data_IF_187301915968
#
_entry.id   IF_187301915968
#
_cell.length_a   1.000
_cell.length_b   1.000
_cell.length_c   1.000
_cell.angle_alpha   90.00
_cell.angle_beta   90.00
_cell.angle_gamma   90.00
#
_symmetry.space_group_name_H-M   'P 1'
#
loop_
_entity.id
_entity.type
_entity.pdbx_description
1 polymer ?
#
# COMPACT_ATOMS: atom_id res chain seq x y z
N UNK A 1 -6.63 12.07 -69.94
CA UNK A 1 -7.09 10.70 -69.40
C UNK A 1 -7.29 11.39 -67.94
N UNK A 2 -8.52 12.01 -67.47
CA UNK A 2 -8.63 12.85 -66.66
C UNK A 2 -9.39 12.17 -65.77
N UNK A 3 -9.12 12.32 -64.42
CA UNK A 3 -10.05 11.37 -62.94
C UNK A 3 -11.66 11.72 -62.84
N UNK A 4 -12.25 11.48 -62.94
CA UNK A 4 -13.64 11.24 -62.23
C UNK A 4 -13.68 12.01 -60.84
N UNK A 5 -14.38 13.28 -60.83
CA UNK A 5 -14.50 13.84 -59.44
C UNK A 5 -15.95 13.22 -58.80
N UNK A 6 -16.14 13.23 -57.47
CA UNK A 6 -16.34 13.20 -56.43
C UNK A 6 -18.48 13.55 -56.14
N UNK A 7 -18.87 13.59 -57.28
CA UNK A 7 -20.01 13.89 -57.62
C UNK A 7 -21.02 13.12 -58.33
N UNK A 8 -20.80 11.41 -58.84
CA UNK A 8 -21.89 10.66 -59.54
C UNK A 8 -21.92 9.18 -58.60
N UNK A 9 -22.09 9.28 -57.49
CA UNK A 9 -22.24 8.22 -56.70
C UNK A 9 -23.65 8.29 -55.78
N UNK A 10 -24.26 9.19 -56.13
CA UNK A 10 -25.69 9.20 -55.82
C UNK A 10 -27.08 9.41 -56.66
N UNK A 11 -27.53 8.22 -56.86
CA UNK A 11 -29.01 7.51 -57.71
C UNK A 11 -28.89 6.10 -58.28
N UNK A 12 -29.53 5.26 -57.21
CA UNK A 12 -29.87 4.21 -57.51
C UNK A 12 -30.34 3.03 -56.19
N UNK A 13 -31.13 3.49 -55.27
CA UNK A 13 -31.72 2.62 -54.28
C UNK A 13 -33.38 1.95 -54.55
N UNK A 14 -33.71 1.67 -54.74
CA UNK A 14 -35.20 0.95 -54.52
C UNK A 14 -35.26 0.39 -53.28
N UNK A 15 -36.67 0.59 -53.05
CA UNK A 15 -37.31 0.67 -51.99
C UNK A 15 -37.31 -1.08 -51.62
N UNK A 16 -37.09 -1.69 -50.21
CA UNK A 16 -37.17 -2.57 -50.25
C UNK A 16 -37.50 -2.42 -48.54
N UNK A 17 -38.98 -2.66 -48.68
CA UNK A 17 -39.61 -2.97 -47.36
C UNK A 17 -39.54 -3.75 -46.63
N UNK A 18 -38.38 -3.82 -45.96
CA UNK A 18 -38.76 -4.69 -44.61
C UNK A 18 -38.50 -4.90 -43.37
N UNK A 19 -39.74 -5.53 -43.04
CA UNK A 19 -40.14 -5.59 -41.37
C UNK A 19 -39.17 -6.06 -40.74
N UNK A 20 -38.40 -5.29 -40.62
CA UNK A 20 -37.70 -5.23 -38.67
C UNK A 20 -38.20 -5.90 -37.34
N UNK A 21 -38.20 -6.92 -37.10
CA UNK A 21 -38.56 -7.70 -36.37
C UNK A 21 -37.55 -7.56 -35.18
N UNK A 22 -38.18 -6.40 -33.78
CA UNK A 22 -37.68 -6.42 -33.27
C UNK A 22 -37.33 -7.44 -31.86
N UNK A 23 -36.24 -7.94 -32.11
CA UNK A 23 -35.89 -8.59 -30.95
C UNK A 23 -35.48 -7.79 -29.23
N UNK A 24 -36.43 -8.42 -28.82
CA UNK A 24 -36.12 -7.65 -27.32
C UNK A 24 -34.73 -8.04 -26.94
N UNK A 25 -34.10 -6.66 -26.30
CA UNK A 25 -32.97 -6.14 -25.79
C UNK A 25 -33.32 -7.15 -25.09
N UNK A 26 -32.26 -8.42 -24.43
CA UNK A 26 -32.31 -8.87 -23.23
C UNK A 26 -31.43 -7.94 -22.42
N UNK A 27 -31.96 -6.71 -21.84
CA UNK A 27 -30.99 -6.74 -20.94
C UNK A 27 -30.46 -7.50 -19.77
N UNK A 28 -29.44 -7.86 -19.98
CA UNK A 28 -28.65 -8.82 -19.04
C UNK A 28 -28.52 -8.62 -17.67
N UNK A 29 -29.93 -8.96 -16.99
CA UNK A 29 -29.54 -8.34 -15.59
C UNK A 29 -28.18 -8.97 -14.83
N UNK A 30 -27.65 -7.52 -14.70
CA UNK A 30 -26.56 -7.87 -14.07
C UNK A 30 -26.94 -8.67 -12.53
N UNK A 31 -26.55 -9.94 -12.73
CA UNK A 31 -26.90 -11.04 -11.44
C UNK A 31 -26.02 -10.39 -10.61
N UNK A 32 -27.23 -9.59 -9.62
CA UNK A 32 -26.51 -9.56 -7.82
C UNK A 32 -25.77 -10.46 -7.58
N UNK A 33 -24.19 -9.78 -7.01
CA UNK A 33 -24.00 -10.72 -6.14
C UNK A 33 -24.57 -10.93 -4.61
N UNK A 34 -25.29 -12.30 -5.10
CA UNK A 34 -26.04 -12.51 -3.45
C UNK A 34 -25.02 -13.07 -2.78
N UNK A 35 -24.90 -12.38 -1.21
CA UNK A 35 -24.01 -12.95 -0.26
C UNK A 35 -25.71 -13.93 0.66
N UNK A 36 -25.10 -14.58 0.82
CA UNK A 36 -25.97 -15.85 1.88
C UNK A 36 -24.90 -16.59 2.97
N UNK A 37 -24.81 -15.10 3.85
CA UNK A 37 -24.24 -15.61 5.27
C UNK A 37 -25.09 -16.13 6.48
N UNK A 38 -25.26 -16.71 6.95
CA UNK A 38 -25.84 -16.49 8.66
C UNK A 38 -24.69 -16.48 9.76
N UNK A 39 -24.45 -15.57 10.41
CA UNK A 39 -23.82 -15.40 11.98
C UNK A 39 -24.17 -16.19 12.58
N UNK A 40 -23.21 -16.57 13.46
CA UNK A 40 -23.32 -17.52 14.36
C UNK A 40 -24.21 -16.80 15.71
N UNK A 41 -25.06 -17.16 16.34
CA UNK A 41 -26.42 -16.57 17.29
C UNK A 41 -25.30 -16.46 18.43
N UNK A 42 -25.21 -14.98 19.12
CA UNK A 42 -24.72 -14.50 20.12
C UNK A 42 -23.17 -14.85 19.74
N UNK A 43 -22.60 -13.97 18.87
CA UNK A 43 -21.21 -14.05 18.73
C UNK A 43 -20.73 -12.80 19.03
N UNK A 44 -18.99 -13.22 19.60
CA UNK A 44 -18.66 -12.14 19.98
C UNK A 44 -17.24 -12.03 19.09
N UNK A 45 -16.64 -11.07 18.89
CA UNK A 45 -15.76 -10.81 17.99
C UNK A 45 -15.20 -10.16 18.39
N UNK A 46 -13.29 -10.56 18.18
CA UNK A 46 -12.47 -9.80 18.69
C UNK A 46 -11.34 -9.10 17.58
N UNK A 47 -10.96 -7.80 17.29
CA UNK A 47 -10.28 -7.49 15.92
C UNK A 47 -8.99 -6.53 16.67
N UNK A 48 -7.98 -7.50 15.77
CA UNK A 48 -7.17 -6.62 16.53
C UNK A 48 -5.89 -5.80 15.50
N UNK A 49 -6.23 -4.52 15.66
CA UNK A 49 -5.50 -3.50 14.40
C UNK A 49 -4.20 -2.66 14.94
N UNK A 50 -4.08 -1.61 13.95
CA UNK A 50 -3.11 -0.72 14.45
C UNK A 50 -4.04 0.59 14.87
N UNK A 51 -2.96 1.23 15.95
CA UNK A 51 -3.27 2.52 16.36
C UNK A 51 -3.11 3.56 15.77
N UNK A 52 -3.63 4.42 15.94
CA UNK A 52 -3.45 5.90 14.48
C UNK A 52 -2.52 6.26 14.58
N UNK A 53 -2.47 7.07 13.32
CA UNK A 53 -1.68 7.41 13.00
C UNK A 53 -2.65 8.87 11.92
N UNK A 54 -3.83 8.77 11.81
CA UNK A 54 -5.07 9.58 11.69
C UNK A 54 -6.22 9.45 12.49
N UNK A 55 -6.08 10.70 13.19
CA UNK A 55 -7.30 9.88 13.92
C UNK A 55 -8.59 9.42 13.58
N UNK A 56 -9.31 10.12 12.71
CA UNK A 56 -10.49 9.97 11.59
C UNK A 56 -10.37 8.47 11.24
N UNK A 57 -9.33 8.19 10.81
CA UNK A 57 -9.54 6.44 10.72
C UNK A 57 -9.77 5.69 11.57
N UNK A 58 -9.58 6.27 12.94
CA UNK A 58 -10.06 4.77 13.87
C UNK A 58 -11.37 5.15 14.67
N UNK A 59 -11.72 6.73 14.79
CA UNK A 59 -13.17 7.41 14.75
C UNK A 59 -14.35 6.48 13.73
N UNK A 60 -13.87 6.60 12.80
CA UNK A 60 -14.92 6.18 11.31
C UNK A 60 -14.82 4.57 11.58
N UNK A 61 -13.78 3.43 11.93
CA UNK A 61 -13.69 2.73 11.80
C UNK A 61 -14.61 2.54 13.12
N UNK A 62 -14.87 2.77 14.23
CA UNK A 62 -15.70 2.37 15.41
C UNK A 62 -16.83 2.80 15.23
N UNK A 63 -17.24 3.63 14.47
CA UNK A 63 -18.61 3.91 14.04
C UNK A 63 -19.06 3.12 13.57
N UNK A 64 -18.40 2.55 12.30
CA UNK A 64 -19.08 1.22 11.74
C UNK A 64 -18.89 0.17 12.42
N UNK A 65 -17.89 0.21 13.42
CA UNK A 65 -18.24 -1.40 14.10
C UNK A 65 -19.79 -1.04 15.13
N UNK A 66 -19.91 0.12 15.43
CA UNK A 66 -20.86 0.22 16.08
C UNK A 66 -22.45 0.13 15.57
N UNK A 67 -22.20 0.28 14.06
CA UNK A 67 -23.17 -0.03 12.87
C UNK A 67 -23.25 -1.31 12.37
N UNK A 68 -22.66 -2.14 13.15
CA UNK A 68 -22.52 -3.75 12.83
C UNK A 68 -23.09 -4.24 14.01
N UNK A 69 -22.69 -3.60 14.82
CA UNK A 69 -23.33 -4.44 16.61
C UNK A 69 -24.92 -4.16 16.32
N UNK A 70 -25.25 -2.71 16.16
CA UNK A 70 -26.67 -2.38 15.69
C UNK A 70 -27.70 -3.38 14.65
N UNK A 71 -26.83 -3.27 13.79
CA UNK A 71 -27.67 -4.36 12.70
C UNK A 71 -28.09 -5.58 12.81
N UNK A 72 -27.02 -6.65 13.35
CA UNK A 72 -26.73 -7.30 13.57
C UNK A 72 -27.00 -7.91 15.16
N UNK A 73 -26.41 -7.48 15.76
CA UNK A 73 -26.68 -7.80 17.91
C UNK A 73 -25.27 -8.53 17.87
N UNK A 74 -24.44 -8.51 17.17
CA UNK A 74 -23.36 -9.37 17.19
C UNK A 74 -22.28 -7.86 18.22
N UNK A 75 -21.19 -8.62 19.13
CA UNK A 75 -20.58 -7.67 19.13
C UNK A 75 -18.98 -7.45 19.13
N UNK A 76 -18.56 -6.60 18.69
CA UNK A 76 -17.00 -6.14 18.15
C UNK A 76 -16.06 -5.84 18.83
N UNK A 77 -15.31 -6.09 20.28
CA UNK A 77 -14.01 -5.47 20.55
C UNK A 77 -12.68 -4.94 19.85
N UNK A 78 -12.57 -3.73 19.52
CA UNK A 78 -11.58 -3.74 18.85
C UNK A 78 -10.28 -3.15 19.81
N UNK A 79 -9.14 -4.11 19.45
CA UNK A 79 -7.71 -3.77 19.90
C UNK A 79 -6.82 -3.10 19.17
N UNK A 80 -6.20 -1.89 19.64
CA UNK A 80 -5.27 -0.96 18.96
C UNK A 80 -3.94 -0.99 19.51
N UNK A 81 -2.98 -1.83 18.61
CA UNK A 81 -1.54 -1.84 18.89
C UNK A 81 -0.75 -0.70 18.13
N UNK A 82 0.73 -0.80 18.71
CA UNK A 82 1.47 -0.07 17.48
C UNK A 82 1.38 -0.73 15.81
N UNK A 83 2.52 -0.10 15.24
CA UNK A 83 2.66 -1.05 13.97
C UNK A 83 3.69 -2.07 14.82
N UNK A 84 4.84 -1.96 15.15
CA UNK A 84 5.59 -2.97 15.24
C UNK A 84 5.40 -4.53 15.96
N UNK A 85 3.99 -3.62 17.09
CA UNK A 85 3.40 -5.03 18.00
C UNK A 85 2.43 -5.85 17.10
N UNK A 86 1.90 -5.62 15.94
CA UNK A 86 0.65 -6.63 15.17
C UNK A 86 1.14 -7.54 15.33
N UNK A 87 2.21 -7.61 14.21
CA UNK A 87 2.73 -8.68 13.88
C UNK A 87 3.73 -9.67 14.45
N UNK A 88 4.37 -9.47 15.64
CA UNK A 88 4.33 -9.96 16.98
C UNK A 88 3.68 -10.78 17.56
N UNK A 89 2.29 -10.35 17.37
CA UNK A 89 0.94 -10.94 18.26
C UNK A 89 0.38 -11.27 17.24
N UNK A 90 0.33 -11.39 15.85
CA UNK A 90 -0.21 -12.09 14.75
C UNK A 90 0.56 -13.46 14.87
N UNK A 91 1.72 -13.57 14.89
CA UNK A 91 2.68 -14.66 15.17
C UNK A 91 2.66 -15.75 16.26
N UNK A 92 2.06 -15.02 17.66
CA UNK A 92 1.18 -15.36 18.60
C UNK A 92 0.37 -15.97 18.91
N UNK A 93 -0.52 -15.65 18.05
CA UNK A 93 -2.10 -15.86 17.65
C UNK A 93 -1.84 -17.50 16.86
N UNK A 94 -1.36 -17.03 15.62
CA UNK A 94 -1.09 -18.18 14.66
C UNK A 94 -0.18 -19.19 15.20
N UNK A 95 0.69 -19.62 16.66
CA UNK A 95 1.39 -20.20 16.89
C UNK A 95 0.77 -21.08 18.37
N UNK A 96 -0.03 -20.28 19.06
CA UNK A 96 -1.08 -20.87 20.17
C UNK A 96 -2.50 -21.18 20.18
N UNK A 97 -2.89 -20.74 18.61
CA UNK A 97 -4.22 -20.83 18.51
C UNK A 97 -5.14 -20.36 19.18
N UNK A 98 -4.68 -19.07 19.71
CA UNK A 98 -5.73 -18.24 20.59
C UNK A 98 -5.23 -17.04 20.48
N UNK A 99 -6.14 -16.02 20.73
CA UNK A 99 -6.21 -14.39 20.76
C UNK A 99 -7.24 -13.96 19.77
N UNK A 100 -7.31 -12.77 19.54
CA UNK A 100 -8.16 -11.94 18.37
C UNK A 100 -8.60 -13.08 17.53
N UNK A 101 -10.06 -12.93 16.33
CA UNK A 101 -10.60 -13.63 15.58
C UNK A 101 -10.00 -13.16 14.66
N UNK A 102 -10.00 -11.89 14.41
CA UNK A 102 -9.26 -10.56 13.22
C UNK A 102 -8.44 -10.08 13.44
N UNK A 103 -7.37 -10.27 12.40
CA UNK A 103 -6.10 -9.55 12.96
C UNK A 103 -5.45 -8.89 11.88
N UNK A 104 -5.81 -7.10 11.15
CA UNK A 104 -5.41 -6.42 10.55
C UNK A 104 -3.91 -6.43 10.73
N UNK A 105 -3.34 -7.14 9.35
CA UNK A 105 -1.63 -6.86 9.44
C UNK A 105 -1.33 -6.46 7.84
N UNK A 106 -0.05 -6.26 7.45
CA UNK A 106 0.62 -5.80 6.63
C UNK A 106 1.29 -6.66 5.03
N UNK A 107 1.38 -6.66 4.28
CA UNK A 107 2.29 -6.89 2.93
C UNK A 107 1.64 -8.64 2.87
N UNK A 108 2.35 -9.52 2.67
CA UNK A 108 2.34 -10.79 2.86
C UNK A 108 2.61 -11.47 4.30
N UNK A 109 2.10 -10.51 4.94
CA UNK A 109 2.07 -11.33 6.37
C UNK A 109 1.09 -12.66 6.58
N UNK A 110 -0.11 -12.52 5.85
CA UNK A 110 -0.74 -13.86 5.45
C UNK A 110 -0.29 -14.86 5.11
N UNK A 111 0.87 -14.96 4.15
CA UNK A 111 1.32 -16.44 3.72
C UNK A 111 2.27 -16.59 4.61
N UNK A 112 2.79 -16.29 6.04
CA UNK A 112 3.07 -16.78 7.42
C UNK A 112 2.77 -17.72 7.67
N UNK A 113 1.13 -17.56 7.45
CA UNK A 113 -0.12 -18.64 8.41
C UNK A 113 -0.72 -18.84 7.09
N UNK A 114 -0.71 -19.38 5.98
CA UNK A 114 -1.38 -19.85 5.19
C UNK A 114 -2.56 -20.99 5.84
N UNK A 115 -2.17 -22.04 6.51
CA UNK A 115 -2.42 -23.05 6.86
C UNK A 115 -3.60 -22.88 8.28
N UNK A 116 -3.11 -21.87 8.66
CA UNK A 116 -4.03 -21.38 9.97
C UNK A 116 -5.26 -20.02 9.85
N UNK A 117 -4.98 -19.37 8.98
CA UNK A 117 -6.27 -18.62 8.12
C UNK A 117 -7.52 -19.51 7.52
N UNK A 118 -8.76 -18.48 7.82
CA UNK A 118 -10.19 -19.56 7.20
C UNK A 118 -9.72 -18.91 5.19
N UNK A 119 -10.23 -19.71 4.42
CA UNK A 119 -10.62 -19.25 3.37
C UNK A 119 -12.24 -18.24 3.39
N UNK A 120 -11.74 -17.11 2.42
CA UNK A 120 -12.41 -15.90 2.67
C UNK A 120 -12.92 -15.85 1.27
N UNK A 121 -12.48 -17.01 0.43
CA UNK A 121 -12.89 -16.73 -1.14
C UNK A 121 -14.58 -16.11 -1.46
N UNK A 122 -15.12 -16.82 -0.57
CA UNK A 122 -16.87 -16.18 -0.44
C UNK A 122 -17.29 -14.88 -0.44
N UNK A 123 -16.16 -13.79 0.88
CA UNK A 123 -16.50 -12.95 0.71
C UNK A 123 -15.36 -11.71 -0.70
N UNK A 124 -14.69 -12.27 -0.63
CA UNK A 124 -13.55 -11.63 -1.63
C UNK A 124 -14.19 -11.17 -2.93
N UNK A 125 -15.17 -12.73 -3.42
CA UNK A 125 -15.51 -13.18 -4.71
C UNK A 125 -17.12 -12.04 -4.42
N UNK A 126 -18.06 -12.16 -3.31
CA UNK A 126 -18.87 -11.42 -3.85
C UNK A 126 -18.78 -9.95 -3.95
N UNK A 127 -17.15 -9.58 -2.84
CA UNK A 127 -17.08 -7.93 -2.96
C UNK A 127 -16.36 -7.53 -3.99
N UNK A 128 -15.73 -8.22 -5.13
CA UNK A 128 -14.77 -8.17 -6.02
C UNK A 128 -16.46 -8.16 -7.68
N UNK A 129 -16.89 -8.96 -7.09
CA UNK A 129 -18.30 -8.84 -8.29
C UNK A 129 -18.84 -7.55 -8.06
N UNK A 130 -19.38 -7.56 -6.79
CA UNK A 130 -20.34 -6.25 -6.68
C UNK A 130 -19.47 -4.69 -7.06
N UNK A 131 -18.35 -4.65 -6.96
CA UNK A 131 -17.19 -3.61 -6.91
C UNK A 131 -16.49 -3.13 -7.46
N UNK A 132 -16.56 -3.88 -8.58
CA UNK A 132 -15.54 -3.89 -10.06
C UNK A 132 -14.22 -4.28 -10.46
N UNK A 133 -13.92 -5.44 -9.49
CA UNK A 133 -12.83 -6.53 -9.38
C UNK A 133 -11.83 -5.47 -8.33
N UNK A 134 -11.01 -6.74 -7.79
CA UNK A 134 -9.76 -6.07 -7.32
C UNK A 134 -8.66 -6.00 -7.64
N UNK A 135 -8.13 -4.97 -7.53
CA UNK A 135 -6.73 -4.75 -8.04
C UNK A 135 -5.58 -5.67 -8.30
N UNK A 136 -4.83 -6.04 -9.16
CA UNK A 136 -4.07 -7.37 -9.36
C UNK A 136 -2.95 -7.36 -8.42
N UNK A 137 -2.59 -6.63 -7.44
CA UNK A 137 -1.99 -6.68 -5.82
C UNK A 137 -3.03 -7.23 -4.99
N UNK A 138 -3.49 -7.17 -5.10
CA UNK A 138 -4.61 -7.64 -3.91
C UNK A 138 -4.15 -9.17 -4.06
N UNK A 139 -4.46 -9.58 -5.27
CA UNK A 139 -4.44 -10.93 -5.65
C UNK A 139 -3.42 -11.68 -5.78
N UNK A 140 -2.25 -10.91 -5.69
CA UNK A 140 -0.93 -11.46 -5.47
C UNK A 140 -0.93 -11.47 -3.93
N UNK A 141 -1.09 -10.92 -2.98
CA UNK A 141 -0.73 -10.96 -1.71
C UNK A 141 -1.61 -11.49 -1.14
N UNK A 142 -2.95 -12.13 -1.78
CA UNK A 142 -3.95 -12.82 0.00
C UNK A 142 -4.74 -14.07 -1.37
N UNK A 143 -3.85 -14.31 -2.30
CA UNK A 143 -4.28 -15.96 -3.58
C UNK A 143 -2.90 -16.72 -4.13
N UNK A 144 -2.50 -16.84 -3.03
CA UNK A 144 -1.03 -17.48 -3.11
C UNK A 144 -0.64 -18.77 -4.26
N UNK A 145 -2.02 -19.50 -3.86
CA UNK A 145 -2.33 -20.63 -5.12
C UNK A 145 -3.02 -20.02 -5.90
N UNK A 146 -3.45 -18.82 -6.39
CA UNK A 146 -4.22 -18.91 -7.33
C UNK A 146 -5.91 -19.21 -7.42
N UNK A 147 -6.40 -19.68 -6.30
CA UNK A 147 -7.19 -20.59 -5.72
C UNK A 147 -8.43 -19.76 -4.58
N UNK A 148 -7.68 -19.84 -3.73
CA UNK A 148 -8.18 -19.39 -2.51
C UNK A 148 -7.75 -17.92 -1.67
N UNK A 149 -8.48 -17.53 -1.51
CA UNK A 149 -8.43 -15.93 -0.46
C UNK A 149 -7.89 -16.30 0.93
N UNK A 150 -6.79 -16.32 1.40
CA UNK A 150 -6.18 -15.82 2.65
C UNK A 150 -6.55 -15.27 3.75
N UNK A 151 -7.08 -14.01 2.97
CA UNK A 151 -7.14 -12.83 3.74
C UNK A 151 -8.15 -12.08 2.94
N UNK A 152 -8.95 -10.83 3.74
CA UNK A 152 -9.96 -9.80 2.75
C UNK A 152 -8.66 -8.29 2.52
N UNK A 153 -8.53 -8.13 1.03
CA UNK A 153 -7.74 -6.89 1.18
C UNK A 153 -8.33 -5.59 1.25
N UNK A 154 -7.71 -4.56 2.05
CA UNK A 154 -8.57 -3.38 3.35
C UNK A 154 -7.40 -2.50 2.27
N UNK A 155 -6.64 -2.07 1.59
CA UNK A 155 -5.63 -1.26 0.78
C UNK A 155 -4.65 -1.17 0.99
N UNK A 156 -3.64 0.50 0.68
CA UNK A 156 -2.21 0.34 0.82
C UNK A 156 -2.50 1.68 1.29
N UNK A 157 -1.20 2.04 2.60
CA UNK A 157 -1.13 3.66 2.55
C UNK A 157 0.01 3.65 1.44
N UNK A 158 -0.26 4.74 0.49
CA UNK A 158 0.70 5.23 -0.53
C UNK A 158 2.19 5.61 0.23
N UNK A 159 3.49 4.93 0.28
CA UNK A 159 4.23 5.86 0.22
C UNK A 159 5.01 6.51 -0.50
N UNK A 160 4.98 7.72 -0.73
CA UNK A 160 5.14 9.18 -1.77
C UNK A 160 6.25 9.61 -1.48
N UNK A 161 6.65 10.68 -1.73
CA UNK A 161 7.54 11.61 -1.21
C UNK A 161 6.58 12.92 -0.78
N UNK A 162 6.81 13.30 0.38
CA UNK A 162 6.05 14.45 0.84
C UNK A 162 7.31 15.75 1.16
N UNK A 163 7.01 16.82 1.12
CA UNK A 163 8.01 18.02 0.98
C UNK A 163 7.12 19.15 1.40
N UNK A 164 7.82 20.08 1.64
CA UNK A 164 8.25 21.85 1.77
C UNK A 164 8.53 22.14 0.61
N UNK A 165 7.45 22.64 -0.05
CA UNK A 165 7.28 23.64 -1.38
C UNK A 165 8.54 24.93 -1.17
N UNK A 166 8.45 25.76 -0.48
CA UNK A 166 9.40 26.55 0.15
C UNK A 166 10.55 26.20 0.49
N UNK A 167 10.97 25.27 1.18
CA UNK A 167 12.25 24.87 1.29
C UNK A 167 12.90 24.36 -0.06
N UNK A 168 12.14 23.54 -0.97
CA UNK A 168 12.64 23.89 -2.60
C UNK A 168 13.04 24.63 -3.14
N UNK A 169 12.24 25.85 -3.10
CA UNK A 169 12.25 27.02 -3.71
C UNK A 169 13.69 27.68 -3.05
N UNK A 170 13.58 28.02 -1.82
CA UNK A 170 15.04 28.28 -0.86
C UNK A 170 16.53 27.61 -1.57
N UNK A 171 15.83 26.17 -2.19
CA UNK A 171 17.30 25.59 -2.67
C UNK A 171 17.35 25.98 -4.01
N UNK A 172 16.58 26.68 -4.41
CA UNK A 172 16.61 26.90 -5.94
C UNK A 172 16.02 25.58 -6.99
N UNK A 173 15.11 24.75 -6.30
CA UNK A 173 14.77 23.99 -6.90
C UNK A 173 13.05 24.21 -6.89
N UNK A 174 13.01 24.43 -8.41
CA UNK A 174 11.44 24.57 -9.05
C UNK A 174 10.27 23.71 -8.90
N UNK A 175 11.03 22.67 -8.99
CA UNK A 175 9.99 21.49 -9.13
C UNK A 175 10.63 19.98 -8.80
N UNK A 176 9.72 19.46 -8.22
CA UNK A 176 10.14 18.17 -7.56
C UNK A 176 10.95 17.49 -8.93
N UNK A 177 11.95 16.35 -8.57
CA UNK A 177 12.66 15.67 -9.20
C UNK A 177 11.98 14.65 -9.67
N UNK A 178 12.36 14.47 -11.48
CA UNK A 178 11.83 13.36 -11.95
C UNK A 178 13.03 11.86 -12.00
N UNK A 179 13.95 11.94 -11.89
CA UNK A 179 14.69 11.39 -12.04
C UNK A 179 15.80 11.07 -10.91
N UNK A 180 16.33 10.22 -10.47
CA UNK A 180 17.34 9.56 -9.33
C UNK A 180 18.70 10.49 -9.55
N UNK A 181 18.79 11.42 -10.16
CA UNK A 181 20.25 11.99 -10.27
C UNK A 181 19.88 13.78 -9.87
N UNK A 182 18.15 13.76 -10.05
CA UNK A 182 17.55 15.33 -9.90
C UNK A 182 17.56 15.19 -8.46
N UNK A 183 17.23 14.03 -7.98
CA UNK A 183 16.64 13.64 -6.48
C UNK A 183 18.07 13.70 -5.72
N UNK A 184 19.00 13.23 -6.18
CA UNK A 184 20.74 13.28 -5.07
C UNK A 184 20.99 14.70 -4.96
N UNK A 185 21.09 15.34 -6.30
CA UNK A 185 21.15 16.85 -6.04
C UNK A 185 20.13 18.00 -5.26
N UNK A 186 19.16 17.60 -5.31
CA UNK A 186 17.94 18.50 -4.54
C UNK A 186 18.05 17.84 -3.23
N UNK A 187 18.63 16.70 -2.21
CA UNK A 187 18.70 16.13 -1.28
C UNK A 187 19.97 17.13 -0.62
N UNK A 188 21.02 17.08 -1.31
CA UNK A 188 22.27 18.28 -1.00
C UNK A 188 21.86 18.96 -1.30
N UNK A 189 21.40 19.80 -2.25
CA UNK A 189 21.18 21.25 -2.17
C UNK A 189 20.04 21.60 -1.06
N UNK A 190 19.59 20.71 -0.09
CA UNK A 190 18.82 21.35 1.02
C UNK A 190 19.56 20.82 2.11
N UNK A 191 20.66 19.75 2.32
CA UNK A 191 21.62 20.14 3.14
C UNK A 191 22.17 21.00 3.40
N UNK A 192 22.68 21.27 2.29
CA UNK A 192 23.53 22.56 2.35
C UNK A 192 22.90 24.22 2.70
N UNK A 193 22.05 24.32 2.49
CA UNK A 193 20.98 25.08 2.70
C UNK A 193 20.56 25.29 4.34
N UNK A 194 21.09 23.77 5.49
CA UNK A 194 20.67 23.54 6.76
C UNK A 194 18.92 22.85 6.99
N UNK A 195 18.43 22.83 5.98
CA UNK A 195 17.33 22.33 6.19
C UNK A 195 16.78 20.73 5.33
N UNK A 196 17.55 20.00 5.75
CA UNK A 196 17.65 18.55 5.57
C UNK A 196 16.61 17.61 4.89
N UNK A 197 16.85 16.46 4.58
CA UNK A 197 15.80 15.64 4.41
C UNK A 197 16.20 14.19 4.81
N UNK A 198 14.97 13.48 5.20
CA UNK A 198 15.44 12.10 5.72
C UNK A 198 14.47 11.36 5.53
N UNK A 199 14.65 9.59 5.43
CA UNK A 199 13.94 8.61 5.31
C UNK A 199 14.34 7.41 6.11
N UNK A 200 13.57 6.47 6.85
CA UNK A 200 14.00 5.36 8.05
C UNK A 200 14.58 4.44 7.13
N UNK A 201 15.44 4.16 7.79
CA UNK A 201 16.51 2.83 7.78
C UNK A 201 16.14 2.13 9.17
N UNK A 202 15.81 2.16 10.05
CA UNK A 202 15.30 1.31 11.13
C UNK A 202 14.43 0.59 10.98
N UNK A 203 14.26 -1.00 11.37
CA UNK A 203 13.18 -1.64 11.45
C UNK A 203 11.90 -1.56 11.17
N UNK A 204 10.93 -0.43 10.12
CA UNK A 204 10.07 0.37 10.21
C UNK A 204 9.05 -0.54 9.35
N UNK A 205 7.79 -0.56 9.90
CA UNK A 205 7.08 -1.59 8.91
C UNK A 205 6.56 -0.86 7.80
N UNK A 206 6.37 0.00 7.81
CA UNK A 206 5.84 1.04 6.11
C UNK A 206 7.49 1.83 5.71
N UNK A 207 7.45 2.65 6.71
CA UNK A 207 8.18 3.74 6.21
C UNK A 207 9.88 3.57 5.71
N UNK A 208 10.36 2.46 5.81
CA UNK A 208 11.46 1.61 5.64
C UNK A 208 11.62 1.32 4.19
N UNK A 209 10.33 1.19 3.63
CA UNK A 209 9.82 0.54 2.21
C UNK A 209 10.23 1.20 1.14
N UNK A 210 10.88 2.53 1.09
CA UNK A 210 11.72 3.25 0.45
C UNK A 210 13.21 2.84 -0.25
N UNK A 211 13.73 1.58 0.92
CA UNK A 211 15.03 0.83 0.19
C UNK A 211 14.00 0.00 -0.81
N UNK A 212 13.03 -0.76 -0.99
CA UNK A 212 12.75 -1.42 -1.71
C UNK A 212 12.69 -0.90 -3.21
N UNK A 213 12.07 0.41 -3.50
CA UNK A 213 11.34 1.64 -4.38
C UNK A 213 13.38 1.48 -4.96
N UNK A 214 14.48 2.13 -3.82
CA UNK A 214 15.51 2.10 -4.99
C UNK A 214 16.26 0.91 -5.29
N UNK A 215 15.80 -0.01 -4.69
CA UNK A 215 16.81 -1.41 -5.60
C UNK A 215 15.75 -1.98 -7.17
N UNK A 216 14.78 -1.96 -6.85
CA UNK A 216 13.69 -1.93 -8.39
C UNK A 216 14.32 -0.45 -9.08
N UNK A 217 14.30 0.70 -8.87
CA UNK A 217 14.67 1.36 -9.77
C UNK A 217 16.17 1.24 -9.96
N UNK A 218 16.84 0.70 -9.44
CA UNK A 218 17.89 0.35 -10.34
C UNK A 218 18.39 -0.91 -11.04
N UNK A 219 17.19 -1.91 -11.04
CA UNK A 219 16.63 -2.80 -11.58
C UNK A 219 17.16 -4.07 -10.80
N UNK A 220 17.78 -4.45 -9.60
CA UNK A 220 17.53 -4.94 -8.19
C UNK A 220 16.22 -5.54 -8.00
N UNK A 221 16.70 -6.77 -7.18
CA UNK A 221 15.45 -7.94 -6.81
C UNK A 221 15.91 -8.55 -5.86
N UNK A 222 15.25 -9.20 -4.65
CA UNK A 222 15.40 -10.54 -3.88
C UNK A 222 15.31 -11.50 -4.63
N UNK A 223 14.86 -12.04 -5.95
CA UNK A 223 14.49 -13.06 -6.41
C UNK A 223 14.26 -12.91 -8.03
N UNK A 224 14.54 -13.67 -8.70
CA UNK A 224 13.85 -13.38 -10.05
C UNK A 224 12.98 -14.13 -10.23
N UNK A 225 11.85 -14.14 -11.34
CA UNK A 225 10.88 -15.00 -11.63
C UNK A 225 10.63 -16.49 -11.39
N UNK A 226 11.76 -16.81 -11.14
CA UNK A 226 11.94 -18.41 -10.33
C UNK A 226 12.06 -18.72 -9.04
N UNK A 227 12.35 -17.47 -8.16
CA UNK A 227 12.12 -17.44 -7.08
C UNK A 227 14.00 -17.59 -6.53
N UNK A 228 14.64 -18.11 -7.45
CA UNK A 228 16.08 -17.55 -7.22
C UNK A 228 16.45 -16.66 -6.96
N UNK A 229 17.31 -16.74 -5.48
CA UNK A 229 17.97 -15.45 -5.16
C UNK A 229 18.93 -15.20 -5.32
N UNK A 230 18.67 -13.51 -5.93
CA UNK A 230 19.33 -12.95 -7.45
C UNK A 230 20.05 -11.38 -6.72
N UNK A 231 19.78 -11.08 -5.26
CA UNK A 231 19.65 -9.61 -4.30
C UNK A 231 21.29 -9.54 -4.77
N UNK A 232 21.84 -10.19 -4.40
CA UNK A 232 23.86 -9.93 -4.83
C UNK A 232 23.90 -9.56 -6.41
N UNK A 233 23.19 -8.37 -7.00
CA UNK A 233 23.60 -8.63 -8.09
C UNK A 233 24.44 -7.11 -8.68
N UNK A 234 24.96 -6.82 -9.90
CA UNK A 234 25.48 -5.17 -10.14
C UNK A 234 24.83 -4.33 -9.96
N UNK A 235 23.55 -4.64 -10.32
CA UNK A 235 22.46 -3.47 -10.16
C UNK A 235 22.15 -3.24 -8.50
N UNK A 236 21.81 -4.33 -7.66
CA UNK A 236 21.63 -3.93 -6.12
C UNK A 236 22.95 -3.25 -5.74
N UNK A 237 24.27 -3.77 -6.22
CA UNK A 237 25.02 -3.03 -5.89
C UNK A 237 25.34 -1.16 -5.78
N UNK A 238 24.96 -1.01 -7.55
CA UNK A 238 24.87 0.45 -7.70
C UNK A 238 24.03 1.49 -6.89
N UNK A 239 22.97 0.47 -6.69
CA UNK A 239 21.75 0.98 -5.54
C UNK A 239 22.11 1.43 -4.35
N UNK A 240 22.95 0.67 -4.08
CA UNK A 240 23.16 0.87 -2.85
C UNK A 240 24.71 1.98 -2.52
N UNK A 241 25.30 2.10 -3.71
CA UNK A 241 26.55 3.03 -3.66
C UNK A 241 25.10 4.40 -3.60
N UNK A 242 25.07 4.21 -4.39
CA UNK A 242 23.76 5.72 -4.65
C UNK A 242 23.00 6.04 -3.16
N UNK A 243 22.44 4.73 -2.02
CA UNK A 243 21.98 4.84 -1.35
C UNK A 243 23.11 5.43 0.13
N UNK A 244 24.48 5.63 0.02
CA UNK A 244 25.46 5.86 0.50
C UNK A 244 25.38 7.38 0.13
N UNK A 245 25.46 7.79 -0.78
CA UNK A 245 25.60 9.35 -1.00
C UNK A 245 24.37 9.67 -0.68
N UNK A 246 23.03 9.71 -0.98
CA UNK A 246 21.44 9.92 -0.41
C UNK A 246 22.15 9.96 1.48
N UNK A 247 22.24 9.00 1.81
CA UNK A 247 21.93 8.81 3.42
C UNK A 247 23.07 9.61 4.02
N UNK A 248 23.92 10.62 3.29
CA UNK A 248 25.39 10.99 3.24
C UNK A 248 24.54 12.61 3.53
N UNK A 249 23.45 13.29 3.14
CA UNK A 249 22.87 14.08 2.65
C UNK A 249 21.45 14.36 4.15
N UNK A 250 21.43 13.15 4.59
CA UNK A 250 20.32 12.71 5.54
C UNK A 250 20.80 13.91 7.27
N UNK A 251 19.28 14.35 8.07
CA UNK A 251 19.34 14.32 8.83
C UNK A 251 19.69 13.63 9.90
N UNK A 252 20.90 13.42 10.96
CA UNK A 252 21.29 12.27 11.84
C UNK A 252 20.36 11.33 12.39
N UNK A 253 20.39 11.06 12.63
CA UNK A 253 19.63 9.35 13.63
C UNK A 253 18.94 8.73 12.44
N UNK A 254 18.56 8.74 11.35
CA UNK A 254 17.53 8.01 10.28
C UNK A 254 17.81 6.21 10.54
N UNK A 255 19.02 5.67 10.92
CA UNK A 255 19.14 4.32 11.44
C UNK A 255 18.40 3.70 12.21
N UNK A 256 18.23 4.67 12.92
CA UNK A 256 17.26 3.61 14.20
C UNK A 256 15.51 4.14 13.95
N UNK A 257 15.51 5.06 13.00
CA UNK A 257 13.39 5.65 12.86
C UNK A 257 12.97 4.61 12.58
N UNK A 258 11.66 4.26 13.48
CA UNK A 258 10.52 3.92 13.10
C UNK A 258 9.50 4.55 12.42
N UNK A 259 8.39 3.98 12.19
CA UNK A 259 7.23 4.60 11.38
C UNK A 259 6.89 6.60 11.67
N UNK A 260 6.89 6.18 13.27
CA UNK A 260 6.61 7.90 13.55
C UNK A 260 7.80 8.55 13.71
N UNK A 261 8.51 8.39 13.56
CA UNK A 261 10.01 9.14 13.42
C UNK A 261 10.14 10.72 12.48
N UNK A 262 9.79 10.01 11.43
CA UNK A 262 9.59 11.03 10.37
C UNK A 262 8.51 11.95 9.99
N UNK A 263 7.34 11.49 10.77
CA UNK A 263 6.23 12.49 11.02
C UNK A 263 6.50 13.35 11.81
N UNK A 264 7.39 13.00 13.35
CA UNK A 264 7.31 13.67 14.59
C UNK A 264 8.77 15.09 13.84
N UNK A 265 9.97 14.33 13.04
CA UNK A 265 10.86 15.53 12.06
C UNK A 265 10.36 16.31 11.42
N UNK A 266 9.14 15.53 10.73
CA UNK A 266 8.73 16.97 9.94
C UNK A 266 8.09 17.27 10.29
N UNK A 267 7.08 17.24 11.03
CA UNK A 267 6.10 18.31 11.42
C UNK A 267 6.67 19.22 12.42
N UNK A 268 7.79 19.12 13.15
CA UNK A 268 8.87 19.87 14.26
C UNK A 268 9.50 20.45 13.28
N UNK A 269 9.43 20.96 11.79
CA UNK A 269 9.99 21.74 11.56
C UNK A 269 11.70 21.15 10.95
N UNK A 270 11.67 20.03 10.78
CA UNK A 270 13.35 19.32 10.64
C UNK A 270 13.79 18.94 9.76
N UNK A 271 12.56 18.26 8.95
CA UNK A 271 12.42 18.01 7.61
C UNK A 271 11.67 18.87 6.82
N UNK A 272 13.05 18.58 5.12
CA UNK A 272 12.49 19.20 4.32
C UNK A 272 11.56 18.39 2.90
N UNK A 273 12.47 17.16 3.30
CA UNK A 273 11.30 15.71 2.41
C UNK A 273 12.01 14.85 3.33
N UNK A 274 10.72 13.82 3.32
CA UNK A 274 10.93 12.68 3.11
C UNK A 274 9.79 11.72 2.79
N UNK A 275 9.48 10.30 2.76
CA UNK A 275 8.63 9.50 2.09
C UNK A 275 7.60 9.27 3.24
N UNK A 276 6.46 9.33 3.15
CA UNK A 276 4.73 8.83 3.79
C UNK A 276 3.96 8.65 2.83
N UNK A 277 3.20 8.73 3.68
CA UNK A 277 1.70 8.27 3.53
C UNK A 277 1.11 9.77 3.78
N UNK A 278 -0.75 9.53 3.97
CA UNK A 278 -1.16 10.98 4.30
C UNK A 278 -0.75 11.46 5.44
N UNK A 279 -0.64 11.05 6.48
CA UNK A 279 -0.42 11.42 7.71
C UNK A 279 -0.24 12.31 8.35
N UNK A 280 0.89 12.96 7.79
CA UNK A 280 1.89 13.71 7.62
C UNK A 280 1.03 15.05 7.73
N UNK A 281 0.47 15.34 6.52
CA UNK A 281 -0.32 16.48 5.81
C UNK A 281 -1.90 16.53 6.40
N UNK A 282 -2.22 15.21 7.29
CA UNK A 282 -3.41 15.31 7.87
C UNK A 282 -3.07 15.61 9.42
N UNK A 283 -2.39 15.34 9.98
CA UNK A 283 -1.77 15.71 10.97
C UNK A 283 -2.07 17.21 11.07
N UNK A 284 -0.89 18.00 10.02
CA UNK A 284 -0.72 19.04 10.16
C UNK A 284 -1.99 20.01 9.55
N UNK A 285 -2.93 19.78 8.78
CA UNK A 285 -3.96 20.30 8.55
C UNK A 285 -4.90 20.31 9.72
N UNK A 286 -5.32 19.26 10.26
CA UNK A 286 -6.18 18.99 11.97
C UNK A 286 -6.11 19.91 12.85
N UNK A 287 -4.23 20.26 13.00
CA UNK A 287 -3.58 20.15 13.65
C UNK A 287 -4.24 21.89 14.98
N UNK A 288 -4.46 21.59 16.08
CA UNK A 288 -4.70 22.52 16.60
C UNK A 288 -3.50 24.09 17.06
N UNK A 289 -2.09 23.60 16.96
CA UNK A 289 -1.36 24.67 17.11
C UNK A 289 -1.44 24.67 15.56
N UNK A 290 -1.07 26.34 15.41
CA UNK A 290 -0.99 27.52 14.15
C UNK A 290 -0.21 27.50 13.52
N UNK A 291 0.86 26.71 14.09
CA UNK A 291 2.87 26.85 13.31
C UNK A 291 2.53 25.29 12.97
N UNK A 292 2.22 24.75 13.12
CA UNK A 292 2.05 22.83 12.46
C UNK A 292 0.52 23.37 11.49
N UNK A 293 -0.01 24.09 11.77
CA UNK A 293 -1.45 24.23 10.87
C UNK A 293 -0.75 24.82 9.60
N UNK A 294 -0.25 25.67 9.60
CA UNK A 294 0.24 26.70 8.27
C UNK A 294 1.59 25.43 7.86
N UNK A 295 2.07 24.56 8.01
CA UNK A 295 2.41 23.49 7.26
C UNK A 295 1.69 22.67 6.23
N UNK A 296 0.62 23.04 6.42
CA UNK A 296 -0.18 22.16 5.69
C UNK A 296 -0.54 23.36 3.84
N UNK A 297 -0.39 24.20 4.14
CA UNK A 297 -0.52 24.81 2.94
C UNK A 297 1.14 24.61 2.16
N UNK A 298 2.20 24.40 2.92
CA UNK A 298 3.29 24.30 2.28
C UNK A 298 3.86 23.04 1.94
N UNK A 299 2.69 21.41 2.47
CA UNK A 299 3.22 20.31 1.97
C UNK A 299 3.05 20.05 0.39
N UNK A 300 3.50 19.53 -0.05
CA UNK A 300 3.30 19.10 -1.45
C UNK A 300 3.76 17.52 -1.22
N UNK A 301 3.32 16.50 -2.51
CA UNK A 301 3.34 15.19 -2.73
C UNK A 301 3.77 15.38 -3.98
N UNK A 302 4.65 14.26 -4.58
CA UNK A 302 5.39 13.67 -5.50
C UNK A 302 5.52 12.16 -5.49
N UNK A 303 5.43 11.05 -6.66
CA UNK A 303 6.39 10.28 -6.94
C UNK A 303 7.38 9.89 -6.73
N UNK A 304 7.81 9.01 -6.34
CA UNK A 304 9.13 8.75 -6.13
C UNK A 304 10.06 8.71 -7.60
N UNK A 305 11.14 9.37 -7.92
CA UNK A 305 12.15 9.27 -8.96
C UNK A 305 12.00 8.56 -9.96
N UNK A 306 12.13 8.26 -11.41
CA UNK A 306 12.36 6.95 -12.08
C UNK A 306 13.97 7.10 -11.88
N UNK A 307 14.06 5.73 -11.46
CA UNK A 307 15.68 5.74 -11.76
C UNK A 307 16.19 4.56 -12.60
N UNK A 308 17.55 4.19 -12.86
CA UNK A 308 17.60 3.90 -14.17
C UNK A 308 17.03 2.51 -14.93
N UNK A 309 16.26 2.34 -14.60
CA UNK A 309 15.42 1.12 -15.23
C UNK A 309 14.23 1.88 -15.93
N UNK A 310 14.52 3.05 -15.86
CA UNK A 310 13.38 3.70 -16.89
C UNK A 310 11.95 3.75 -16.88
N UNK A 311 11.63 3.07 -16.05
CA UNK A 311 10.34 2.57 -15.40
C UNK A 311 9.67 3.17 -14.10
N UNK A 312 8.41 3.65 -13.56
CA UNK A 312 8.28 3.64 -12.50
C UNK A 312 8.06 2.60 -11.41
N UNK A 313 8.81 2.20 -9.98
CA UNK A 313 8.69 1.15 -9.39
C UNK A 313 8.29 2.08 -8.05
N UNK A 314 6.79 1.16 -7.96
CA UNK A 314 6.30 1.72 -6.32
C UNK A 314 6.42 0.45 -5.03
N UNK A 315 6.41 0.65 -4.10
CA UNK A 315 6.19 -0.02 -3.20
C UNK A 315 5.47 0.75 -2.64
N UNK A 316 4.32 0.38 -1.40
CA UNK A 316 2.85 1.09 -0.81
C UNK A 316 2.81 -0.23 0.47
N UNK A 317 2.33 0.33 1.69
CA UNK A 317 2.04 -0.51 2.65
C UNK A 317 0.63 -1.01 2.40
N UNK A 318 1.08 -2.49 1.85
CA UNK A 318 -0.84 -3.03 2.20
C UNK A 318 -0.83 -3.59 2.83
N UNK A 319 -2.41 -3.21 3.12
CA UNK A 319 -3.47 -3.82 4.12
C UNK A 319 -4.23 -5.11 3.75
N UNK A 320 -4.34 -6.19 4.66
CA UNK A 320 -4.59 -7.16 4.89
C UNK A 320 -5.39 -7.11 6.18
N UNK A 321 -6.49 -8.49 5.95
CA UNK A 321 -7.59 -8.67 7.30
C UNK A 321 -7.60 -10.14 7.33
N UNK A 322 -6.91 -10.77 8.47
CA UNK A 322 -6.97 -12.24 8.46
C UNK A 322 -7.98 -13.18 9.36
N UNK A 323 -8.59 -13.61 8.95
CA UNK A 323 -9.44 -14.43 9.91
C UNK A 323 -9.03 -15.76 10.73
N UNK A 324 -8.17 -16.35 11.68
CA UNK A 324 -8.08 -17.31 12.11
C UNK A 324 -8.63 -18.16 12.42
N UNK A 325 -8.26 -19.21 11.88
CA UNK A 325 -9.16 -21.01 12.06
C UNK A 325 -9.50 -21.42 13.04
N UNK A 326 -8.93 -21.01 14.42
CA UNK A 326 -9.45 -21.04 15.60
C UNK A 326 -10.89 -20.07 16.07
N UNK A 327 -11.13 -19.22 15.64
CA UNK A 327 -12.27 -18.38 15.80
C UNK A 327 -13.56 -19.71 16.14
N UNK A 328 -14.51 -19.07 17.21
CA UNK A 328 -15.79 -19.51 17.47
C UNK A 328 -17.03 -19.27 16.38
N UNK A 329 -16.47 -17.95 15.53
CA UNK A 329 -17.88 -17.27 14.74
C UNK A 329 -17.38 -17.24 13.47
N UNK A 330 -16.96 -17.94 12.73
CA UNK A 330 -16.38 -17.89 11.43
C UNK A 330 -17.10 -17.52 10.36
N UNK A 331 -18.63 -17.72 10.44
CA UNK A 331 -19.54 -16.68 9.42
C UNK A 331 -19.71 -15.36 10.12
N UNK A 332 -19.79 -15.49 11.74
CA UNK A 332 -19.82 -13.58 11.96
C UNK A 332 -18.41 -13.07 12.02
N UNK A 333 -17.02 -13.47 12.05
CA UNK A 333 -15.53 -12.79 11.19
C UNK A 333 -15.96 -12.21 9.37
N UNK A 334 -16.85 -13.52 9.05
CA UNK A 334 -16.81 -13.41 7.79
C UNK A 334 -17.95 -11.98 6.82
N UNK A 335 -19.25 -11.71 8.16
CA UNK A 335 -20.14 -11.07 8.13
C UNK A 335 -19.51 -9.60 8.07
N UNK A 336 -18.66 -9.73 9.49
CA UNK A 336 -18.10 -8.27 9.50
C UNK A 336 -17.34 -7.92 8.77
N UNK A 337 -16.50 -8.41 8.24
CA UNK A 337 -15.28 -7.56 7.29
C UNK A 337 -16.22 -7.51 6.35
N UNK A 338 -17.14 -8.53 5.14
CA UNK A 338 -18.14 -8.04 4.40
C UNK A 338 -18.96 -7.07 4.40
N UNK A 339 -18.94 -6.37 5.70
CA UNK A 339 -19.40 -5.32 6.21
C UNK A 339 -18.94 -4.14 6.02
N UNK A 340 -17.59 -4.49 6.55
CA UNK A 340 -16.78 -3.27 7.04
C UNK A 340 -16.15 -2.53 5.56
N UNK A 341 -16.41 -3.46 4.09
CA UNK A 341 -15.65 -3.02 3.13
C UNK A 341 -16.90 -2.95 2.09
N UNK A 342 -17.91 -2.81 2.50
CA UNK A 342 -19.68 -2.28 1.85
C UNK A 342 -19.31 -0.49 1.49
N UNK A 343 -20.19 -0.11 0.46
CA UNK A 343 -20.21 1.17 -0.11
C UNK A 343 -19.76 2.48 0.95
N UNK A 344 -21.13 1.57 1.90
CA UNK A 344 -21.61 3.17 2.67
C UNK A 344 -20.16 2.87 3.91
N UNK A 345 -19.81 1.74 4.19
CA UNK A 345 -19.44 1.74 5.52
C UNK A 345 -17.51 2.71 5.11
N UNK A 346 -17.13 1.78 3.69
CA UNK A 346 -15.51 1.40 3.27
C UNK A 346 -15.91 3.17 2.64
N UNK A 347 -16.91 3.74 2.41
CA UNK A 347 -16.74 4.88 1.31
C UNK A 347 -16.40 5.73 2.61
N UNK A 348 -17.28 5.92 3.72
CA UNK A 348 -17.48 6.74 5.03
C UNK A 348 -15.82 6.46 5.37
N UNK A 349 -15.72 5.45 5.74
CA UNK A 349 -14.22 5.33 6.08
C UNK A 349 -12.94 6.17 5.40
N UNK A 350 -13.10 5.57 4.17
CA UNK A 350 -12.03 6.56 3.15
C UNK A 350 -11.84 8.05 3.45
N UNK A 351 -13.15 8.63 3.69
CA UNK A 351 -12.47 9.90 3.43
C UNK A 351 -12.96 10.55 5.31
N UNK A 352 -13.22 9.46 6.20
CA UNK A 352 -12.83 10.07 7.64
C UNK A 352 -11.49 10.04 7.77
N UNK A 353 -10.84 9.02 7.19
CA UNK A 353 -9.22 8.45 7.38
C UNK A 353 -8.56 9.38 6.81
N UNK A 354 -9.00 10.21 5.80
CA UNK A 354 -8.53 11.26 4.91
C UNK A 354 -7.80 10.86 4.13
N UNK A 355 -8.19 9.62 3.34
CA UNK A 355 -7.23 8.82 2.27
C UNK A 355 -6.35 7.85 3.05
N UNK A 356 -6.36 8.18 3.79
CA UNK A 356 -4.47 6.99 4.83
C UNK A 356 -4.39 5.84 3.79
N UNK A 357 -5.72 4.99 3.42
CA UNK A 357 -5.72 4.02 3.24
C UNK A 357 -6.31 4.29 1.37
N UNK A 358 -5.63 3.92 0.30
CA UNK A 358 -5.78 3.54 -0.85
C UNK A 358 -6.76 2.69 -0.83
N UNK A 359 -7.96 2.85 -1.98
CA UNK A 359 -8.88 1.16 -2.09
C UNK A 359 -8.48 0.41 -2.77
N UNK A 360 -8.81 -0.92 -2.52
CA UNK A 360 -8.48 -2.01 -3.36
C UNK A 360 -9.14 -2.67 -4.56
N UNK A 361 -10.76 -2.53 -4.24
CA UNK A 361 -11.83 -2.17 -5.49
C UNK A 361 -11.86 -1.13 -6.29
N UNK A 362 -12.44 -1.24 -7.49
CA UNK A 362 -12.02 -0.72 -8.37
C UNK A 362 -13.32 0.90 -8.50
N UNK A 363 -14.43 0.03 -8.14
CA UNK A 363 -15.12 0.87 -7.55
C UNK A 363 -14.85 2.59 -6.41
N UNK A 364 -14.41 2.14 -5.66
CA UNK A 364 -13.71 2.97 -4.53
C UNK A 364 -13.00 4.13 -5.56
N UNK A 365 -12.25 3.99 -7.02
CA UNK A 365 -11.76 4.78 -7.13
C UNK A 365 -12.47 6.39 -7.25
N UNK A 366 -13.92 6.17 -7.70
CA UNK A 366 -14.73 7.48 -7.50
C UNK A 366 -15.09 8.03 -5.95
N UNK A 367 -14.16 7.63 -5.21
CA UNK A 367 -15.00 7.96 -3.81
C UNK A 367 -14.70 9.77 -3.87
N UNK A 368 -15.69 10.58 -3.49
CA UNK A 368 -15.03 12.20 -3.52
C UNK A 368 -13.58 12.44 -3.08
N UNK A 369 -13.26 11.72 -1.76
CA UNK A 369 -11.80 11.93 -1.02
C UNK A 369 -10.56 12.36 -1.77
N UNK A 370 -10.49 11.37 -3.30
CA UNK A 370 -9.43 11.50 -3.81
C UNK A 370 -9.66 12.90 -4.96
N UNK A 371 -10.49 13.61 -4.91
CA UNK A 371 -11.03 15.08 -5.72
C UNK A 371 -11.03 15.78 -4.99
N UNK A 372 -11.35 16.18 -3.67
CA UNK A 372 -12.08 17.17 -2.81
C UNK A 372 -10.88 17.84 -2.12
N UNK A 373 -9.73 17.39 -2.02
CA UNK A 373 -8.47 17.87 -1.86
C UNK A 373 -7.26 17.50 -3.14
N UNK A 374 -6.69 18.57 -3.63
CA UNK A 374 -5.67 18.13 -4.45
C UNK A 374 -4.70 17.12 -4.17
N UNK A 375 -4.32 17.41 -2.93
CA UNK A 375 -3.33 16.56 -1.98
C UNK A 375 -3.65 15.09 -1.71
N UNK A 376 -4.74 14.92 -1.91
CA UNK A 376 -5.08 13.07 -1.61
C UNK A 376 -5.11 12.46 -2.80
N UNK A 377 -5.07 12.86 -4.19
CA UNK A 377 -5.04 12.47 -5.73
C UNK A 377 -4.17 11.64 -6.20
N UNK A 378 -2.69 12.29 -5.38
CA UNK A 378 -1.29 11.17 -5.48
C UNK A 378 -1.24 9.97 -4.85
N UNK A 379 -2.25 9.92 -4.25
CA UNK A 379 -2.69 8.32 -2.98
C UNK A 379 -3.60 7.40 -3.73
N UNK A 380 -4.35 7.85 -4.90
CA UNK A 380 -5.57 7.38 -5.36
C UNK A 380 -4.99 5.95 -5.81
N UNK A 381 -4.14 5.98 -6.53
CA UNK A 381 -3.77 4.87 -7.04
C UNK A 381 -2.58 3.87 -6.82
N UNK A 382 -2.75 4.34 -5.45
CA UNK A 382 -1.02 2.94 -4.90
C UNK A 382 -1.33 1.81 -5.04
N UNK A 383 -2.58 1.28 -4.61
CA UNK A 383 -2.73 -0.12 -5.07
C UNK A 383 -2.40 -0.82 -6.10
N UNK A 384 -3.44 0.27 -7.41
CA UNK A 384 -3.46 -0.03 -8.14
C UNK A 384 -1.74 -0.08 -8.81
N UNK A 385 -0.77 1.01 -8.46
CA UNK A 385 0.34 0.88 -9.17
C UNK A 385 1.24 -0.24 -8.00
N UNK A 386 0.90 -0.01 -7.50
CA UNK A 386 2.11 -1.01 -6.63
C UNK A 386 2.66 -2.08 -6.56
N UNK A 387 4.01 -2.65 -6.78
CA UNK A 387 4.94 -3.97 -6.65
C UNK A 387 4.81 -4.45 -5.36
N UNK A 388 4.76 -5.69 -5.45
CA UNK A 388 5.06 -6.58 -4.18
C UNK A 388 6.12 -6.89 -3.73
N UNK A 389 6.58 -6.44 -2.50
CA UNK A 389 7.73 -6.85 -1.85
C UNK A 389 8.35 -7.87 -2.15
N UNK A 390 7.83 -8.82 -2.50
CA UNK A 390 8.76 -10.21 -3.03
C UNK A 390 8.68 -10.27 -4.49
N UNK A 391 8.60 -8.86 -5.30
CA UNK A 391 8.98 -8.83 -6.93
C UNK A 391 10.44 -8.96 -6.81
N UNK A 392 10.78 -9.91 -8.20
CA UNK A 392 10.08 -10.73 -8.91
C UNK A 392 9.50 -11.67 -9.36
N UNK A 393 9.59 -12.39 -7.77
CA UNK A 393 9.36 -13.78 -7.93
C UNK A 393 7.71 -13.84 -7.25
N UNK A 394 7.38 -15.09 -6.98
CA UNK A 394 6.03 -15.72 -6.62
C UNK A 394 6.40 -15.43 -5.03
N UNK A 395 4.99 -15.10 -4.51
CA UNK A 395 4.84 -14.87 -3.23
C UNK A 395 4.66 -15.91 -2.75
N UNK A 396 4.88 -15.84 -0.97
CA UNK A 396 4.46 -16.87 0.08
C UNK A 396 5.12 -17.23 1.47
N UNK A 397 5.54 -17.66 1.86
CA UNK A 397 6.17 -18.24 2.82
C UNK A 397 7.55 -17.79 2.92
N UNK A 398 8.39 -18.12 1.58
CA UNK A 398 9.31 -17.39 1.26
C UNK A 398 10.10 -15.67 1.60
N UNK A 399 9.26 -15.12 0.84
CA UNK A 399 8.81 -13.98 0.45
C UNK A 399 8.47 -12.53 1.92
N UNK A 400 7.26 -13.61 2.17
CA UNK A 400 6.72 -12.91 3.86
C UNK A 400 7.93 -13.41 5.03
N UNK A 401 8.85 -14.06 5.13
CA UNK A 401 9.65 -14.11 5.92
C UNK A 401 10.97 -13.47 5.55
N UNK A 402 11.43 -13.50 4.57
CA UNK A 402 12.57 -12.20 3.92
C UNK A 402 11.64 -10.62 4.48
N UNK A 403 10.26 -10.64 3.65
CA UNK A 403 10.24 -9.30 4.19
C UNK A 403 10.14 -8.90 5.82
N UNK A 404 9.41 -9.84 6.66
CA UNK A 404 9.63 -9.74 7.66
C UNK A 404 10.63 -10.02 9.15
N UNK A 405 11.91 -10.29 8.22
CA UNK A 405 13.11 -10.08 8.30
C UNK A 405 13.97 -8.59 7.71
N UNK A 406 13.57 -8.29 7.30
CA UNK A 406 13.92 -6.29 7.06
C UNK A 406 14.74 -6.92 6.07
N UNK A 407 15.26 -7.66 5.44
CA UNK A 407 16.93 -8.06 4.56
C UNK A 407 17.26 -6.63 3.58
N UNK A 408 15.98 -6.40 3.18
CA UNK A 408 16.42 -5.03 2.24
C UNK A 408 16.50 -3.77 3.14
N UNK A 409 15.22 -3.65 4.12
CA UNK A 409 16.41 -2.38 4.75
C UNK A 409 17.46 -2.94 4.85
N UNK A 410 18.08 -3.43 6.21
CA UNK A 410 18.85 -3.80 7.00
C UNK A 410 20.57 -3.67 5.65
N UNK A 411 20.01 -4.46 4.31
CA UNK A 411 20.84 -4.08 3.31
C UNK A 411 21.55 -2.79 3.00
N UNK A 412 20.51 -1.90 3.06
CA UNK A 412 20.75 -0.77 2.15
C UNK A 412 21.05 0.39 4.06
N UNK A 413 20.89 0.01 5.03
CA UNK A 413 21.08 0.56 6.38
C UNK A 413 22.52 0.30 6.25
N UNK A 414 23.60 -0.59 6.46
CA UNK A 414 24.36 -1.56 6.38
C UNK A 414 25.38 -0.83 5.65
N UNK A 415 25.04 -0.50 4.30
CA UNK A 415 25.70 0.16 2.81
C UNK A 415 25.91 1.77 2.76
N UNK A 416 24.39 2.78 3.36
CA UNK A 416 24.37 3.71 3.89
C UNK A 416 25.21 4.16 5.17
N UNK A 417 25.20 3.92 6.19
CA UNK A 417 25.95 3.93 7.22
C UNK A 417 27.56 3.31 7.23
N UNK A 418 27.93 2.84 5.94
CA UNK A 418 29.59 1.93 5.98
C UNK A 418 30.07 1.16 6.86
N UNK A 419 29.11 0.77 7.54
CA UNK A 419 29.01 -0.60 8.78
C UNK A 419 29.57 -1.63 7.89
N UNK A 420 29.47 -1.80 6.31
CA UNK A 420 29.62 -2.58 4.97
C UNK A 420 30.04 -1.72 3.76
N UNK A 421 30.76 -2.09 2.59
CA UNK A 421 30.71 -1.88 1.52
C UNK A 421 29.62 -2.54 0.86
N UNK A 422 29.05 -1.69 -0.06
CA UNK A 422 27.67 -2.18 -0.59
C UNK A 422 27.97 -3.51 -1.15
N UNK A 423 29.26 -4.36 -1.70
CA UNK A 423 29.15 -5.45 -2.15
C UNK A 423 28.72 -6.65 -0.61
N UNK A 424 29.93 -5.66 0.16
CA UNK A 424 29.53 -6.58 1.15
C UNK A 424 28.04 -7.23 2.16
N UNK A 425 27.46 -5.72 1.94
CA UNK A 425 26.09 -5.60 2.20
C UNK A 425 25.58 -6.90 1.39
N UNK A 426 25.28 -6.40 0.29
CA UNK A 426 24.43 -7.26 -0.89
C UNK A 426 24.84 -8.75 -0.92
N UNK A 427 25.97 -9.04 -0.68
CA UNK A 427 26.38 -10.73 -0.13
C UNK A 427 26.17 -10.91 0.99
N UNK A 428 26.05 -10.24 1.90
CA UNK A 428 24.92 -10.66 3.39
C UNK A 428 23.76 -10.93 3.11
N UNK A 429 22.83 -9.52 2.45
CA UNK A 429 21.67 -9.82 2.49
C UNK A 429 21.11 -11.53 1.66
N UNK A 430 22.32 -11.61 0.40
CA UNK A 430 21.75 -12.77 -0.20
C UNK A 430 21.70 -14.10 0.39
N UNK A 431 22.43 -14.40 1.57
CA UNK A 431 22.96 -15.18 2.54
C UNK A 431 21.83 -15.42 2.96
N UNK A 432 21.11 -13.74 3.78
CA UNK A 432 19.99 -14.22 4.27
C UNK A 432 18.83 -14.77 3.78
N UNK A 433 18.54 -14.05 2.61
CA UNK A 433 17.47 -14.64 1.60
C UNK A 433 17.44 -16.06 1.11
N UNK A 434 18.67 -16.62 1.45
CA UNK A 434 19.01 -18.29 0.55
C UNK A 434 18.29 -18.94 2.05
N UNK A 435 18.10 -18.28 3.24
CA UNK A 435 17.40 -18.88 4.33
C UNK A 435 16.10 -19.22 4.18
N UNK A 436 15.42 -18.52 3.74
CA UNK A 436 13.63 -18.38 2.91
C UNK A 436 13.80 -19.26 2.13
N UNK A 437 14.55 -18.83 1.12
CA UNK A 437 14.44 -18.97 -0.62
C UNK A 437 15.27 -20.46 -0.34
N UNK A 438 14.67 -21.78 0.37
CA UNK A 438 15.28 -22.92 -0.40
C UNK A 438 14.88 -23.44 -1.61
N UNK A 439 16.07 -23.55 -2.52
CA UNK A 439 16.26 -23.99 -3.59
C UNK A 439 16.07 -25.76 -3.30
#
# INVERSE_FOLDING_TARGET
MTEPTRRQFIQSTSIATGAAAAAPMLFSSSAHAQWNNVPEKDAKLRVLRWSRFVQGDIDTYLANVKKFNEKTGIEVRVDNEGWEDVRPKAAVAANTGAGPDIILSTNDDANLYPDKLLDVSDVCDYLGKKYGGWYPACETYLKPDGKKWIGVPLGASGAIMVYRQSHLKAAGINSFPKDTDGYLKMFQALKAKGTPGGMALGNATGDSGWTHWLIWAFGGSIVDKNNKVVINSPQTVKALEFAKELYATFIPGTLSWLDPNNNKAFLDGQLSVTNNGISIYYAAKNSDNPAVKALAADIQHAPFPVGPVGTPTEYHLFFNQMIFKYTKYPKAAKEFLRFMMEEEQYGAWLQGAGGYVSHPLAAYGKNPIWSVDPKHTPYRDSVKNMRPAGYAGQLGYASAGAMADFIVCNMVAEAASGSKSPAEAAQRAQKRAERYYKT
#
